data_IF_340053387537
#
_entry.id   IF_340053387537
#
_cell.length_a   1.000
_cell.length_b   1.000
_cell.length_c   1.000
_cell.angle_alpha   90.00
_cell.angle_beta   90.00
_cell.angle_gamma   90.00
#
_symmetry.space_group_name_H-M   'P 1'
#
loop_
_entity.id
_entity.type
_entity.pdbx_description
1 polymer ?
#
# COMPACT_ATOMS: atom_id res chain seq x y z
N UNK A 1 1.94 2.14 -29.42
CA UNK A 1 0.22 2.40 -28.76
C UNK A 1 0.81 2.76 -26.96
N UNK A 2 0.80 3.33 -26.43
CA UNK A 2 0.95 2.99 -24.75
C UNK A 2 0.34 2.35 -24.35
N UNK A 3 0.24 1.41 -23.29
CA UNK A 3 -0.59 0.55 -22.78
C UNK A 3 -0.39 0.72 -21.28
N UNK A 4 -1.35 0.25 -20.56
CA UNK A 4 -1.30 0.61 -18.75
C UNK A 4 -0.81 -1.35 -18.60
N UNK A 5 0.04 -1.01 -18.05
CA UNK A 5 0.95 -1.80 -16.82
C UNK A 5 0.26 -1.72 -15.40
N UNK A 6 -0.65 -3.02 -15.12
CA UNK A 6 -0.98 -2.72 -13.54
C UNK A 6 -0.37 -3.98 -12.78
N UNK A 7 0.36 -3.35 -11.93
CA UNK A 7 1.04 -4.12 -10.34
C UNK A 7 -0.47 -4.19 -9.30
N UNK A 8 -0.19 -5.79 -8.66
CA UNK A 8 -1.33 -5.81 -7.73
C UNK A 8 -0.63 -6.58 -6.84
N UNK A 9 -0.48 -6.03 -5.90
CA UNK A 9 0.47 -6.46 -4.78
C UNK A 9 -0.85 -6.70 -3.35
N UNK A 10 -0.82 -8.17 -3.13
CA UNK A 10 -1.98 -8.02 -1.87
C UNK A 10 -1.05 -8.65 -0.66
N UNK A 11 -1.73 -8.15 0.12
CA UNK A 11 -1.32 -8.91 1.76
C UNK A 11 -1.50 -10.24 2.04
N UNK A 12 -0.43 -10.46 3.19
CA UNK A 12 0.04 -11.98 3.34
C UNK A 12 -1.16 -12.81 3.62
N UNK A 13 -1.17 -13.95 3.45
CA UNK A 13 -2.49 -14.74 3.98
C UNK A 13 -3.61 -15.16 2.89
N UNK A 14 -3.15 -14.35 1.99
CA UNK A 14 -4.76 -14.08 1.12
C UNK A 14 -4.16 -15.13 -0.28
N UNK A 15 -4.09 -16.36 0.56
CA UNK A 15 -4.35 -17.48 -0.85
C UNK A 15 -5.81 -17.48 -1.22
N UNK A 16 -5.97 -17.65 -2.63
CA UNK A 16 -7.01 -17.74 -3.67
C UNK A 16 -8.33 -18.84 -2.64
N UNK A 17 -8.49 -17.91 -1.36
CA UNK A 17 -10.06 -18.65 -0.41
C UNK A 17 -10.79 -17.99 -0.90
N UNK A 18 -11.72 -18.47 0.37
CA UNK A 18 -13.42 -18.28 0.40
C UNK A 18 -13.25 -16.43 0.78
N UNK A 19 -11.96 -16.21 1.55
CA UNK A 19 -11.67 -14.53 1.88
C UNK A 19 -10.58 -13.97 1.13
N UNK A 20 -11.59 -13.10 0.31
CA UNK A 20 -10.74 -12.18 -0.60
C UNK A 20 -10.24 -11.03 -0.35
N UNK A 21 -9.45 -10.46 -0.63
CA UNK A 21 -9.29 -9.12 -0.49
C UNK A 21 -9.61 -7.90 -1.62
N UNK A 22 -9.39 -6.80 -1.93
CA UNK A 22 -9.67 -6.30 -2.69
C UNK A 22 -8.80 -6.08 -3.42
N UNK A 23 -7.92 -6.48 -3.23
CA UNK A 23 -6.67 -6.24 -4.67
C UNK A 23 -7.08 -7.67 -5.53
N UNK A 24 -7.83 -8.38 -4.27
CA UNK A 24 -7.88 -9.70 -6.07
C UNK A 24 -9.42 -9.88 -6.31
N UNK A 25 -10.06 -8.94 -5.86
CA UNK A 25 -11.44 -8.52 -6.39
C UNK A 25 -11.07 -7.42 -7.74
N UNK A 26 -10.33 -6.21 -7.61
CA UNK A 26 -9.51 -5.83 -8.09
C UNK A 26 -9.15 -6.29 -9.37
N UNK A 27 -8.13 -7.29 -9.27
CA UNK A 27 -7.66 -8.21 -10.44
C UNK A 27 -8.78 -8.81 -11.52
N UNK A 28 -10.10 -9.09 -10.46
CA UNK A 28 -10.99 -9.27 -10.91
C UNK A 28 -12.14 -8.77 -12.08
N UNK A 29 -11.91 -7.40 -11.48
CA UNK A 29 -12.68 -6.17 -12.45
C UNK A 29 -11.75 -5.54 -13.57
N UNK A 30 -10.27 -5.91 -13.54
CA UNK A 30 -9.46 -5.18 -14.93
C UNK A 30 -9.82 -5.88 -15.95
N UNK A 31 -9.80 -5.33 -17.20
CA UNK A 31 -9.80 -5.75 -18.73
C UNK A 31 -8.27 -6.32 -18.74
N UNK A 32 -8.54 -7.55 -19.43
CA UNK A 32 -6.74 -7.77 -19.81
C UNK A 32 -7.21 -7.56 -21.22
N UNK A 33 -6.20 -7.01 -21.96
CA UNK A 33 -5.84 -6.99 -23.04
C UNK A 33 -4.64 -6.44 -23.33
N UNK A 34 -4.18 -6.55 -24.61
CA UNK A 34 -2.88 -5.93 -25.38
C UNK A 34 -2.31 -4.55 -24.65
N UNK A 35 -3.15 -3.55 -24.53
CA UNK A 35 -3.24 -2.44 -23.89
C UNK A 35 -3.56 -2.43 -22.54
N UNK A 36 -4.14 -3.51 -22.02
CA UNK A 36 -3.89 -3.41 -20.69
C UNK A 36 -3.33 -4.38 -20.12
N UNK A 37 -2.18 -4.91 -19.49
CA UNK A 37 -1.34 -5.68 -19.00
C UNK A 37 -1.81 -6.27 -17.70
N UNK A 38 -1.32 -6.94 -16.61
CA UNK A 38 -2.25 -6.91 -15.27
C UNK A 38 -1.43 -7.92 -14.75
N UNK A 39 -0.53 -7.77 -13.27
CA UNK A 39 -0.08 -8.81 -12.84
C UNK A 39 -0.22 -8.39 -11.60
N UNK A 40 -1.11 -9.77 -10.42
CA UNK A 40 -1.18 -10.29 -9.37
C UNK A 40 -0.29 -10.87 -8.54
N UNK A 41 0.03 -10.59 -7.72
CA UNK A 41 1.28 -10.92 -6.48
C UNK A 41 0.12 -11.47 -5.12
N UNK A 42 -0.35 -13.12 -4.93
CA UNK A 42 -0.99 -12.91 -3.40
C UNK A 42 -0.28 -12.58 -2.44
N UNK A 43 0.71 -12.01 -2.38
CA UNK A 43 1.46 -11.61 -0.97
C UNK A 43 2.69 -13.29 -0.83
N UNK A 44 3.47 -12.72 0.42
CA UNK A 44 3.84 -14.33 1.08
C UNK A 44 2.81 -15.08 1.93
N UNK A 45 3.05 -16.59 1.51
CA UNK A 45 2.15 -17.53 2.66
C UNK A 45 3.58 -18.14 3.00
N UNK A 46 3.75 -18.17 4.08
CA UNK A 46 4.62 -18.94 4.57
C UNK A 46 4.08 -21.00 4.64
N UNK A 47 4.55 -21.34 3.37
CA UNK A 47 3.98 -22.57 3.36
C UNK A 47 5.24 -23.20 4.32
N UNK A 48 5.02 -23.87 5.06
CA UNK A 48 5.78 -24.61 6.16
C UNK A 48 4.94 -24.63 7.75
N UNK A 49 4.05 -25.50 7.98
CA UNK A 49 4.08 -25.76 8.76
C UNK A 49 2.31 -27.28 8.87
N UNK A 50 2.74 -28.47 8.76
CA UNK A 50 1.75 -29.42 7.98
C UNK A 50 1.61 -30.11 10.14
N UNK A 51 1.81 -29.90 10.72
CA UNK A 51 1.68 -29.77 12.30
C UNK A 51 0.74 -28.69 13.11
N UNK A 52 -0.01 -29.03 13.85
CA UNK A 52 -1.25 -28.03 14.04
C UNK A 52 -0.43 -27.45 15.15
N UNK A 53 -1.09 -25.74 15.50
CA UNK A 53 -1.14 -25.52 16.78
C UNK A 53 -1.97 -23.87 16.34
N UNK A 54 -2.89 -23.12 16.92
CA UNK A 54 -4.09 -22.45 16.95
C UNK A 54 -3.25 -21.57 15.97
N UNK A 55 -4.39 -21.38 15.03
CA UNK A 55 -4.72 -20.17 14.12
C UNK A 55 -4.27 -18.49 14.32
N UNK A 56 -4.28 -18.19 15.99
CA UNK A 56 -4.07 -17.14 16.14
C UNK A 56 -2.37 -16.77 16.60
N UNK A 57 -1.81 -18.57 17.09
CA UNK A 57 -0.04 -18.19 17.25
C UNK A 57 0.43 -18.53 15.94
N UNK A 58 -0.37 -19.46 14.76
CA UNK A 58 0.24 -19.04 13.57
C UNK A 58 0.28 -17.79 12.66
N UNK A 59 -0.67 -16.78 12.73
CA UNK A 59 -0.80 -15.58 12.50
C UNK A 59 0.12 -14.81 13.00
N UNK A 60 0.63 -14.75 14.49
CA UNK A 60 1.15 -14.03 15.13
C UNK A 60 2.77 -14.27 14.48
N UNK A 61 2.97 -15.47 14.54
CA UNK A 61 4.22 -16.39 13.89
C UNK A 61 4.50 -15.56 12.23
N UNK A 62 3.29 -16.08 11.66
CA UNK A 62 3.59 -14.93 10.07
C UNK A 62 3.48 -13.70 10.47
N UNK A 63 2.78 -12.63 11.30
CA UNK A 63 3.44 -11.64 11.70
C UNK A 63 4.71 -11.07 12.11
N UNK A 64 5.71 -12.19 12.83
CA UNK A 64 6.87 -12.25 13.81
C UNK A 64 7.69 -12.81 12.99
N UNK A 65 7.80 -13.66 12.78
CA UNK A 65 8.72 -14.55 11.78
C UNK A 65 8.67 -13.67 10.23
N UNK A 66 7.85 -13.14 10.04
CA UNK A 66 8.05 -11.81 9.03
C UNK A 66 8.77 -10.51 9.16
N UNK A 67 9.44 -10.35 10.39
CA UNK A 67 10.14 -9.26 10.92
C UNK A 67 11.57 -9.00 10.43
N UNK A 68 11.50 -9.76 9.55
CA UNK A 68 13.14 -9.84 8.83
C UNK A 68 12.93 -9.08 6.99
N UNK A 69 11.77 -9.02 6.62
CA UNK A 69 11.40 -8.69 5.72
C UNK A 69 11.58 -9.72 4.47
N UNK A 70 12.01 -11.00 4.83
CA UNK A 70 12.08 -12.03 3.73
C UNK A 70 11.13 -12.23 2.75
N UNK A 71 10.99 -12.67 1.80
CA UNK A 71 9.79 -12.58 0.65
C UNK A 71 9.31 -11.60 0.40
N UNK A 72 8.94 -10.59 1.26
CA UNK A 72 8.60 -8.76 0.03
C UNK A 72 9.24 -8.91 -0.47
N UNK A 73 10.97 -8.30 -0.34
CA UNK A 73 12.28 -8.17 -1.02
C UNK A 73 11.93 -9.28 -2.79
N UNK A 74 11.65 -10.22 -2.51
CA UNK A 74 11.64 -11.28 -3.43
C UNK A 74 10.14 -10.57 -4.08
N UNK A 75 8.66 -10.57 -3.51
CA UNK A 75 7.24 -10.16 -4.36
C UNK A 75 7.84 -8.76 -5.05
N UNK A 76 8.70 -7.70 -4.62
CA UNK A 76 9.02 -6.62 -5.29
C UNK A 76 10.17 -6.87 -6.20
N UNK A 77 10.85 -7.78 -6.04
CA UNK A 77 11.66 -8.18 -7.49
C UNK A 77 11.17 -8.38 -8.74
N UNK A 78 9.98 -9.40 -8.16
CA UNK A 78 9.50 -10.14 -9.37
C UNK A 78 8.53 -9.14 -10.14
N UNK A 79 7.59 -8.34 -8.96
CA UNK A 79 7.11 -7.36 -9.72
C UNK A 79 7.77 -5.84 -10.56
N UNK A 80 8.92 -6.04 -10.45
CA UNK A 80 10.13 -5.11 -10.88
C UNK A 80 10.61 -6.39 -12.45
N UNK A 81 10.67 -7.18 -12.49
CA UNK A 81 10.96 -7.81 -13.75
C UNK A 81 10.33 -8.12 -14.41
N UNK A 82 9.09 -7.80 -13.68
CA UNK A 82 7.54 -8.16 -14.92
C UNK A 82 7.36 -6.64 -15.44
N UNK A 83 7.68 -5.66 -14.70
CA UNK A 83 7.62 -4.32 -15.22
C UNK A 83 8.68 -3.80 -16.57
N UNK A 84 10.34 -4.87 -16.20
CA UNK A 84 11.16 -4.66 -17.23
C UNK A 84 10.84 -5.32 -18.60
N UNK A 85 10.24 -6.31 -18.31
CA UNK A 85 10.19 -7.18 -19.38
C UNK A 85 8.96 -6.82 -20.53
N UNK A 86 7.74 -6.04 -19.56
CA UNK A 86 6.46 -5.72 -20.12
C UNK A 86 6.63 -4.15 -20.67
N UNK A 87 7.10 -3.70 -20.35
CA UNK A 87 7.56 -1.98 -20.60
C UNK A 87 8.17 -1.32 -21.42
N UNK A 88 7.32 -0.72 -22.54
CA UNK A 88 7.58 -0.48 -23.67
C UNK A 88 7.74 1.00 -23.86
N UNK A 89 9.10 1.46 -24.38
CA UNK A 89 9.33 2.81 -24.93
C UNK A 89 8.42 3.22 -26.18
N UNK A 90 7.53 4.01 -25.85
CA UNK A 90 7.23 4.97 -26.45
C UNK A 90 7.90 5.37 -27.51
N UNK A 91 8.29 5.17 -29.30
CA UNK A 91 8.68 6.16 -29.79
C UNK A 91 8.53 7.93 -29.60
N UNK A 92 9.66 8.57 -29.69
CA UNK A 92 9.81 9.90 -29.36
C UNK A 92 8.86 10.91 -30.87
N UNK A 93 7.72 10.99 -30.70
CA UNK A 93 6.41 11.83 -31.67
C UNK A 93 7.36 13.27 -32.06
N UNK A 94 6.79 13.60 -33.38
CA UNK A 94 7.66 15.10 -33.77
C UNK A 94 7.68 16.10 -33.18
N UNK A 95 6.47 15.94 -32.19
CA UNK A 95 6.51 17.18 -31.00
C UNK A 95 7.40 17.10 -29.76
N UNK A 96 7.90 16.00 -29.64
CA UNK A 96 8.95 15.80 -28.62
C UNK A 96 7.90 14.87 -27.56
N UNK A 97 6.69 14.30 -27.41
CA UNK A 97 6.17 13.74 -26.64
C UNK A 97 6.40 12.34 -27.02
N UNK A 98 6.40 11.54 -25.71
CA UNK A 98 6.92 10.39 -25.68
C UNK A 98 5.59 9.39 -25.08
N UNK A 99 4.93 8.79 -26.43
CA UNK A 99 3.96 8.04 -25.43
C UNK A 99 4.29 6.22 -24.91
N UNK A 100 4.35 6.88 -23.62
CA UNK A 100 5.23 5.80 -22.82
C UNK A 100 4.56 4.99 -21.78
N UNK A 101 4.47 3.90 -21.58
CA UNK A 101 3.25 2.90 -21.41
C UNK A 101 3.10 3.45 -19.52
N UNK A 102 2.17 3.15 -18.78
CA UNK A 102 1.87 3.92 -18.20
C UNK A 102 1.27 3.02 -16.92
N UNK A 103 2.06 3.27 -15.65
CA UNK A 103 2.07 2.15 -14.68
C UNK A 103 1.21 2.83 -13.60
N UNK A 104 0.82 1.67 -12.87
CA UNK A 104 -0.88 1.50 -12.18
C UNK A 104 -0.33 0.58 -11.02
N UNK A 105 0.14 1.10 -9.90
CA UNK A 105 0.75 0.15 -8.73
C UNK A 105 -0.54 0.07 -7.58
N UNK A 106 -1.02 -0.99 -7.13
CA UNK A 106 -2.07 -1.37 -6.09
C UNK A 106 -1.46 -2.38 -5.15
N UNK A 107 -1.78 -2.00 -3.86
CA UNK A 107 -1.91 -2.91 -3.08
C UNK A 107 -2.62 -2.97 -2.08
N UNK A 108 -2.50 -4.13 -0.86
CA UNK A 108 -3.26 -3.61 0.44
C UNK A 108 -2.26 -4.07 1.73
N UNK A 109 -2.42 -3.52 2.62
CA UNK A 109 -1.88 -3.65 3.78
C UNK A 109 -0.23 -4.04 3.99
N UNK A 110 0.43 -5.02 3.50
CA UNK A 110 1.63 -5.10 3.40
C UNK A 110 1.91 -4.96 1.79
N UNK A 111 1.25 -5.57 1.71
CA UNK A 111 1.43 -5.49 -0.38
C UNK A 111 1.47 -3.58 -0.60
N UNK A 112 0.91 -3.12 0.28
CA UNK A 112 0.74 -1.48 -0.22
C UNK A 112 1.51 -1.28 0.04
N UNK A 113 2.61 -1.30 1.30
CA UNK A 113 4.16 -1.20 1.34
C UNK A 113 4.83 -1.23 0.54
N UNK A 114 4.75 -2.69 -0.19
CA UNK A 114 6.11 -3.64 -1.41
C UNK A 114 5.27 -2.14 -2.89
N UNK A 115 4.02 -2.47 -2.80
CA UNK A 115 3.65 -1.27 -4.04
C UNK A 115 4.54 -0.11 -3.88
N UNK A 116 4.85 0.64 -2.36
CA UNK A 116 5.25 1.83 -2.51
C UNK A 116 6.79 1.84 -2.90
N UNK A 117 7.55 0.56 -1.91
CA UNK A 117 8.62 0.26 -2.18
C UNK A 117 9.48 0.25 -3.42
N UNK A 118 8.36 -0.61 -4.30
CA UNK A 118 8.28 -0.43 -5.72
C UNK A 118 8.47 0.42 -6.26
N UNK A 119 7.66 1.88 -5.96
CA UNK A 119 7.47 2.73 -6.56
C UNK A 119 9.09 3.82 -6.50
N UNK A 120 9.54 3.85 -4.89
CA UNK A 120 10.54 4.24 -4.77
C UNK A 120 11.64 3.57 -5.36
N UNK A 121 11.99 2.15 -5.66
CA UNK A 121 12.70 1.85 -6.69
C UNK A 121 12.86 2.20 -7.77
N UNK A 122 11.90 2.22 -8.59
CA UNK A 122 11.88 2.66 -10.05
C UNK A 122 12.17 3.82 -10.06
N UNK A 123 11.79 4.92 -8.98
CA UNK A 123 11.82 6.45 -8.75
C UNK A 123 14.09 6.72 -8.58
N UNK A 124 14.47 5.72 -7.89
CA UNK A 124 15.62 5.59 -7.61
C UNK A 124 16.94 4.95 -8.55
N UNK A 125 16.35 3.82 -8.80
CA UNK A 125 17.01 3.18 -10.28
C UNK A 125 16.43 3.02 -11.47
N UNK A 126 15.15 3.36 -11.87
CA UNK A 126 14.59 2.93 -12.97
C UNK A 126 14.21 1.89 -13.43
N UNK A 127 14.23 1.32 -14.42
CA UNK A 127 14.09 0.30 -15.33
C UNK A 127 15.23 -0.07 -16.45
N UNK A 128 15.73 -1.30 -15.70
CA UNK A 128 16.59 -1.99 -16.67
C UNK A 128 16.20 -2.80 -17.60
N UNK A 129 17.10 -2.58 -18.55
CA UNK A 129 17.30 -4.02 -19.44
C UNK A 129 16.92 -4.93 -19.24
N UNK A 130 16.04 -6.51 -19.03
CA UNK A 130 15.78 -7.51 -18.99
C UNK A 130 17.19 -8.47 -18.81
N UNK A 131 18.55 -7.93 -20.01
CA UNK A 131 19.29 -8.81 -20.09
C UNK A 131 20.10 -8.62 -18.68
N UNK A 132 19.89 -7.27 -18.33
CA UNK A 132 20.66 -7.16 -17.12
C UNK A 132 20.05 -7.58 -15.73
N UNK A 133 19.18 -8.49 -15.51
CA UNK A 133 18.56 -9.09 -14.07
C UNK A 133 19.33 -9.54 -13.52
N UNK A 134 20.62 -10.07 -13.32
CA UNK A 134 21.69 -10.87 -13.00
C UNK A 134 22.21 -9.30 -11.94
N UNK A 135 21.98 -8.23 -12.16
CA UNK A 135 22.27 -7.47 -11.48
C UNK A 135 21.51 -6.75 -10.50
N UNK A 136 19.70 -7.03 -10.66
CA UNK A 136 18.50 -6.81 -9.32
C UNK A 136 19.35 -6.66 -8.18
N UNK A 137 19.66 -7.48 -7.93
CA UNK A 137 19.89 -7.84 -6.26
C UNK A 137 20.58 -7.27 -5.70
N UNK A 138 21.81 -6.63 -6.13
CA UNK A 138 22.78 -5.82 -6.01
C UNK A 138 21.91 -4.42 -6.33
N UNK A 139 21.40 -3.46 -6.85
CA UNK A 139 20.76 -2.39 -6.73
C UNK A 139 19.58 -2.80 -5.97
N UNK A 140 19.10 -3.57 -5.88
CA UNK A 140 17.96 -3.39 -4.99
C UNK A 140 18.42 -3.36 -3.43
N UNK A 141 19.68 -4.19 -3.04
CA UNK A 141 20.20 -3.90 -1.67
C UNK A 141 20.55 -2.91 -1.71
N UNK A 142 21.48 -2.17 -2.37
CA UNK A 142 21.78 -0.61 -2.57
C UNK A 142 20.55 0.49 -2.70
N UNK A 143 19.15 -0.05 -2.60
CA UNK A 143 18.63 0.67 -2.57
C UNK A 143 17.67 0.88 -0.97
N UNK A 144 17.81 -0.38 -0.71
CA UNK A 144 17.46 -0.73 0.90
C UNK A 144 18.33 0.18 1.98
N UNK A 145 20.13 0.38 1.60
CA UNK A 145 20.51 1.21 2.67
C UNK A 145 20.49 2.69 1.95
N UNK A 146 19.58 2.99 1.34
CA UNK A 146 19.16 4.98 1.17
C UNK A 146 18.58 4.75 2.11
N UNK A 147 17.32 4.25 2.60
CA UNK A 147 15.97 3.96 3.97
C UNK A 147 16.74 3.95 5.18
N UNK A 148 18.02 3.30 5.47
CA UNK A 148 18.68 3.23 6.76
C UNK A 148 18.81 4.48 6.94
N UNK A 149 18.37 5.10 7.79
CA UNK A 149 18.91 6.69 8.56
C UNK A 149 20.38 7.07 8.65
N UNK A 150 20.92 6.72 7.71
CA UNK A 150 22.43 7.11 7.62
C UNK A 150 23.01 7.98 8.66
N UNK A 151 23.09 8.02 9.96
CA UNK A 151 23.39 8.77 10.63
C UNK A 151 24.32 9.23 10.25
N UNK A 152 25.50 9.01 9.02
CA UNK A 152 26.23 9.61 8.76
C UNK A 152 26.25 10.32 7.26
N UNK A 153 26.57 11.41 6.89
CA UNK A 153 26.35 11.93 5.64
C UNK A 153 27.09 11.08 4.32
N UNK A 154 28.57 10.52 5.27
CA UNK A 154 29.69 10.08 4.29
C UNK A 154 28.22 8.42 3.78
N UNK A 155 27.86 7.98 4.90
CA UNK A 155 27.18 6.73 4.03
C UNK A 155 26.32 7.12 2.98
N UNK A 156 25.26 8.13 3.44
CA UNK A 156 24.39 8.36 2.26
C UNK A 156 24.89 8.69 0.62
N UNK A 157 26.35 9.60 1.24
CA UNK A 157 27.26 10.12 -0.21
C UNK A 157 27.90 8.96 -0.76
N UNK A 158 27.60 7.91 -0.24
CA UNK A 158 28.50 6.84 -1.16
C UNK A 158 27.23 5.79 -2.08
N UNK A 159 26.24 5.55 -1.17
CA UNK A 159 24.98 5.00 -1.66
C UNK A 159 24.37 5.87 -2.47
N UNK A 160 24.35 7.26 -2.94
CA UNK A 160 23.85 7.95 -3.87
C UNK A 160 25.26 7.82 -4.76
N UNK A 161 26.48 7.56 -4.43
CA UNK A 161 27.27 7.30 -5.61
C UNK A 161 27.41 6.17 -6.79
N UNK A 162 26.70 4.95 -5.46
CA UNK A 162 26.60 3.39 -5.78
C UNK A 162 25.23 4.08 -7.16
N UNK A 163 24.05 4.66 -6.52
CA UNK A 163 23.24 4.56 -7.37
C UNK A 163 23.32 5.08 -8.77
N UNK A 164 24.04 6.54 -8.93
CA UNK A 164 24.98 7.06 -10.19
C UNK A 164 25.56 6.32 -10.36
N UNK A 165 26.42 5.60 -10.37
CA UNK A 165 27.33 4.41 -10.80
C UNK A 165 26.46 3.67 -11.82
N UNK A 166 25.18 3.06 -11.37
CA UNK A 166 24.22 1.94 -11.58
C UNK A 166 23.81 2.83 -12.80
N UNK A 167 23.03 4.24 -12.66
CA UNK A 167 22.45 4.69 -13.64
C UNK A 167 23.31 5.13 -15.25
N UNK A 168 24.81 5.29 -14.93
CA UNK A 168 25.46 5.28 -15.89
C UNK A 168 25.47 4.24 -16.61
N UNK A 169 26.22 3.36 -16.12
CA UNK A 169 26.38 1.90 -16.37
C UNK A 169 24.74 0.95 -17.01
N UNK A 170 24.26 1.18 -16.57
CA UNK A 170 23.06 0.64 -16.85
C UNK A 170 21.75 1.77 -17.71
N UNK A 171 22.31 2.68 -18.05
CA UNK A 171 21.18 3.74 -18.05
C UNK A 171 19.72 3.66 -18.49
N UNK A 172 19.43 3.62 -17.26
CA UNK A 172 17.72 3.08 -16.96
C UNK A 172 17.19 4.20 -17.24
N UNK A 173 16.14 3.53 -17.21
CA UNK A 173 14.74 3.90 -18.09
C UNK A 173 13.62 4.62 -16.76
N UNK A 174 13.56 6.25 -16.10
CA UNK A 174 12.66 6.56 -15.53
C UNK A 174 11.40 6.75 -15.92
N UNK A 175 10.36 5.71 -15.34
CA UNK A 175 9.21 5.81 -15.72
C UNK A 175 8.41 6.51 -15.10
N UNK A 176 6.92 6.98 -15.26
CA UNK A 176 6.23 7.75 -14.83
C UNK A 176 5.28 6.99 -14.32
N UNK A 177 4.96 6.74 -12.66
CA UNK A 177 3.52 6.10 -12.27
C UNK A 177 2.38 7.11 -12.15
N UNK A 178 1.52 6.95 -13.15
CA UNK A 178 0.23 6.96 -13.12
C UNK A 178 -0.92 7.02 -12.32
N UNK A 179 -0.37 5.70 -11.35
CA UNK A 179 -1.46 6.00 -10.25
C UNK A 179 -1.18 5.10 -9.28
N UNK A 180 -0.58 5.32 -7.77
CA UNK A 180 -0.60 4.35 -6.70
C UNK A 180 -1.72 4.33 -5.74
N UNK A 181 -2.75 3.39 -5.75
CA UNK A 181 -4.07 2.79 -5.38
C UNK A 181 -3.46 1.88 -4.28
N UNK A 182 -3.67 2.52 -2.97
CA UNK A 182 -3.51 1.61 -1.73
C UNK A 182 -4.82 1.44 -0.63
N UNK A 183 -4.57 0.36 -0.55
CA UNK A 183 -5.86 -0.06 0.76
C UNK A 183 -4.88 -0.22 2.04
N UNK A 184 -4.75 0.73 3.19
CA UNK A 184 -4.65 0.83 4.48
C UNK A 184 -3.32 0.15 4.83
N UNK A 185 -2.34 0.92 3.80
CA UNK A 185 -1.04 1.01 4.29
C UNK A 185 -0.46 0.58 5.77
N UNK A 186 0.67 -0.06 6.23
CA UNK A 186 0.67 -0.60 7.54
C UNK A 186 1.86 -0.71 7.80
N UNK A 187 3.06 0.23 8.43
CA UNK A 187 4.24 0.27 8.00
C UNK A 187 4.85 -1.43 8.28
N UNK A 188 5.07 -2.13 7.40
CA UNK A 188 5.74 -3.49 7.64
C UNK A 188 7.00 -4.20 7.79
N UNK A 189 7.71 -3.17 8.58
CA UNK A 189 8.82 -4.13 8.80
C UNK A 189 9.36 -2.99 10.13
N UNK A 190 9.32 -4.24 11.21
CA UNK A 190 9.61 -4.18 12.85
C UNK A 190 10.52 -5.16 12.74
N UNK A 191 11.45 -4.26 12.51
CA UNK A 191 13.04 -5.13 12.97
C UNK A 191 13.92 -5.73 14.66
N UNK A 192 14.41 -6.34 14.81
CA UNK A 192 14.87 -6.29 16.07
C UNK A 192 16.00 -5.26 16.18
N UNK A 193 16.03 -4.40 16.63
CA UNK A 193 16.69 -2.81 17.59
C UNK A 193 17.63 -3.78 18.73
N UNK A 194 18.97 -3.07 18.36
CA UNK A 194 19.99 -3.90 19.62
C UNK A 194 19.28 -3.64 21.19
N UNK A 195 18.19 -3.56 21.24
CA UNK A 195 17.64 -3.30 22.56
C UNK A 195 15.90 -3.48 22.83
N UNK A 196 15.49 -2.78 21.14
CA UNK A 196 14.06 -2.97 21.28
C UNK A 196 13.43 -2.70 19.95
N UNK A 197 12.32 -3.31 19.38
CA UNK A 197 12.05 -3.43 17.92
C UNK A 197 12.15 -2.26 17.17
N UNK A 198 12.64 -1.61 15.98
CA UNK A 198 12.43 -0.65 14.89
C UNK A 198 11.47 -0.90 13.78
N UNK A 199 10.99 0.07 13.92
CA UNK A 199 10.06 0.60 12.60
C UNK A 199 11.03 1.25 11.24
N UNK A 200 11.34 0.52 10.28
CA UNK A 200 12.51 0.95 9.08
C UNK A 200 11.29 1.22 8.07
N UNK A 201 11.60 2.67 7.21
CA UNK A 201 10.82 3.04 6.24
C UNK A 201 11.93 2.66 5.59
N UNK A 202 11.79 2.26 4.14
CA UNK A 202 12.51 3.03 2.98
C UNK A 202 12.35 4.12 2.26
N UNK A 203 13.48 4.75 1.42
CA UNK A 203 13.65 5.85 0.87
C UNK A 203 12.29 6.07 -0.17
N UNK A 204 11.63 7.03 -0.63
CA UNK A 204 10.77 7.14 -1.85
C UNK A 204 9.65 6.61 -1.33
N UNK A 205 9.17 6.17 -0.14
CA UNK A 205 7.85 5.44 0.50
C UNK A 205 6.99 6.27 0.89
N UNK A 206 7.24 7.51 1.60
CA UNK A 206 6.08 8.38 1.97
C UNK A 206 5.63 9.89 0.69
N UNK A 207 7.03 10.05 0.25
CA UNK A 207 7.19 11.24 -0.85
C UNK A 207 8.04 10.65 -1.83
N UNK A 208 7.19 10.98 -3.15
CA UNK A 208 7.95 10.12 -4.42
C UNK A 208 7.53 10.74 -5.60
N UNK A 209 8.48 11.69 -6.13
CA UNK A 209 8.22 12.81 -6.91
C UNK A 209 7.90 12.15 -8.90
N UNK A 210 8.04 10.70 -8.79
CA UNK A 210 8.15 9.67 -10.03
C UNK A 210 6.59 9.52 -10.02
N UNK A 211 5.47 9.38 -8.63
CA UNK A 211 4.32 9.50 -8.75
C UNK A 211 3.01 10.54 -9.16
N UNK A 212 2.22 10.46 -10.14
CA UNK A 212 1.40 11.57 -10.40
C UNK A 212 0.24 11.58 -9.55
N UNK A 213 -0.38 10.29 -9.26
CA UNK A 213 -1.27 10.39 -8.40
C UNK A 213 -1.54 9.34 -7.23
N UNK A 214 -2.21 9.77 -5.83
CA UNK A 214 -1.87 8.53 -4.54
C UNK A 214 -3.80 8.25 -4.80
N UNK A 215 -3.82 6.97 -4.36
CA UNK A 215 -5.31 7.06 -3.74
C UNK A 215 -5.17 6.18 -2.48
N UNK A 216 -5.32 6.60 -1.66
CA UNK A 216 -5.13 5.35 -0.50
C UNK A 216 -6.42 5.00 0.45
N UNK A 217 -7.07 4.32 0.92
CA UNK A 217 -8.39 4.39 1.43
C UNK A 217 -7.57 3.98 2.57
N UNK A 218 -7.83 4.79 3.60
CA UNK A 218 -7.78 4.38 5.50
C UNK A 218 -8.67 3.97 6.18
N UNK A 219 -8.60 3.16 7.08
CA UNK A 219 -9.41 2.44 8.55
C UNK A 219 -9.59 3.57 9.41
N UNK A 220 -10.75 3.78 9.84
CA UNK A 220 -10.91 4.98 11.10
C UNK A 220 -11.07 4.49 12.34
N UNK A 221 -11.10 2.87 12.57
CA UNK A 221 -11.68 1.75 13.52
C UNK A 221 -10.68 0.71 13.91
N UNK A 222 -9.37 0.86 12.87
CA UNK A 222 -8.66 -0.20 13.24
C UNK A 222 -7.55 0.64 15.22
N UNK A 223 -7.50 -0.47 15.81
CA UNK A 223 -7.11 -0.12 17.24
C UNK A 223 -6.20 -0.77 17.39
N UNK A 224 -5.17 -1.61 16.88
CA UNK A 224 -3.84 -2.16 16.84
C UNK A 224 -2.37 -1.80 17.17
N UNK A 225 -1.87 -1.42 17.95
CA UNK A 225 -0.43 -1.03 17.77
C UNK A 225 0.26 -1.08 16.18
N UNK A 226 0.68 -2.31 15.72
CA UNK A 226 0.41 -2.11 15.13
C UNK A 226 0.81 -2.23 13.62
N UNK A 227 -0.71 -1.92 13.42
CA UNK A 227 -1.59 -1.77 12.22
C UNK A 227 -1.65 0.01 12.08
N UNK A 228 -0.82 0.71 12.30
CA UNK A 228 -1.12 1.99 12.34
C UNK A 228 -0.43 2.70 10.91
N UNK A 229 -1.30 3.04 10.27
CA UNK A 229 -1.52 3.84 8.92
C UNK A 229 -0.22 4.43 8.56
N UNK A 230 0.31 4.76 7.31
CA UNK A 230 1.46 5.34 6.59
C UNK A 230 0.93 5.90 6.00
N UNK A 231 0.58 6.88 6.40
CA UNK A 231 0.24 8.11 5.62
C UNK A 231 1.29 8.87 3.99
N UNK A 232 0.55 9.50 2.93
CA UNK A 232 1.38 10.22 2.36
C UNK A 232 1.84 11.43 2.83
N UNK A 233 3.15 11.63 2.10
CA UNK A 233 3.61 12.77 2.50
C UNK A 233 3.25 13.96 2.37
N UNK A 234 3.49 15.51 2.97
CA UNK A 234 3.04 16.60 2.20
C UNK A 234 3.78 17.23 1.35
N UNK A 235 4.76 16.98 0.92
CA UNK A 235 5.77 17.62 0.07
C UNK A 235 4.98 16.71 -1.06
N UNK A 236 4.10 17.08 -1.83
CA UNK A 236 3.91 16.33 -3.30
C UNK A 236 3.87 17.16 -4.55
N UNK A 237 4.89 17.07 -4.87
CA UNK A 237 5.80 17.59 -5.90
C UNK A 237 6.05 16.39 -7.18
N UNK A 238 5.26 16.39 -8.20
CA UNK A 238 5.44 15.35 -9.23
C UNK A 238 6.24 16.52 -10.29
N UNK A 239 7.28 15.21 -10.32
CA UNK A 239 8.24 15.80 -11.29
C UNK A 239 8.06 15.27 -13.18
N UNK A 240 7.54 16.27 -14.19
CA UNK A 240 7.39 15.53 -15.32
C UNK A 240 8.55 15.33 -16.28
N UNK A 241 9.62 16.17 -15.78
CA UNK A 241 11.46 15.67 -16.45
C UNK A 241 12.02 15.47 -14.66
N UNK A 242 12.42 14.84 -15.10
CA UNK A 242 13.73 14.20 -13.40
C UNK A 242 14.50 15.37 -14.52
N UNK A 243 15.19 15.57 -14.89
CA UNK A 243 16.24 16.93 -15.58
C UNK A 243 15.81 18.39 -15.80
N UNK A 244 14.95 18.65 -15.48
CA UNK A 244 13.69 20.07 -14.99
C UNK A 244 13.30 19.73 -13.50
N UNK A 245 13.34 19.90 -12.36
CA UNK A 245 13.13 19.74 -11.38
C UNK A 245 11.85 21.15 -11.33
N UNK A 246 12.22 22.34 -11.74
CA UNK A 246 11.77 23.58 -12.12
C UNK A 246 10.20 23.35 -12.85
N UNK A 247 9.99 22.26 -13.48
CA UNK A 247 8.59 22.29 -14.59
C UNK A 247 7.99 21.05 -13.64
N UNK A 248 8.07 21.09 -12.27
CA UNK A 248 7.03 20.32 -11.32
C UNK A 248 5.82 20.74 -11.04
N UNK A 249 5.09 19.90 -11.65
CA UNK A 249 3.51 19.68 -10.93
C UNK A 249 3.24 19.42 -9.66
N UNK A 250 1.98 19.75 -8.92
CA UNK A 250 1.18 19.40 -7.84
C UNK A 250 0.83 18.20 -8.05
N UNK A 251 1.22 16.95 -7.04
CA UNK A 251 0.74 15.10 -7.19
C UNK A 251 -0.80 15.24 -6.92
N UNK A 252 -1.67 14.75 -7.79
CA UNK A 252 -3.09 14.77 -7.22
C UNK A 252 -3.21 13.35 -6.20
N UNK A 253 -3.15 13.88 -4.94
CA UNK A 253 -3.17 12.61 -3.45
C UNK A 253 -4.63 12.62 -3.14
N UNK A 254 -5.27 11.87 -2.69
CA UNK A 254 -6.21 11.75 -2.18
C UNK A 254 -6.20 10.63 -1.06
N UNK A 255 -6.04 10.92 -0.20
CA UNK A 255 -6.24 9.65 1.33
C UNK A 255 -7.68 9.59 1.56
N UNK A 256 -8.59 8.79 1.73
CA UNK A 256 -9.89 9.03 2.26
C UNK A 256 -10.22 7.77 3.71
N UNK A 257 -10.69 8.33 4.66
CA UNK A 257 -11.09 7.81 5.52
C UNK A 257 -12.40 6.93 5.61
N UNK A 258 -12.41 5.57 6.15
CA UNK A 258 -13.76 5.03 5.48
C UNK A 258 -13.66 4.06 7.20
N UNK A 259 -14.88 3.75 7.79
CA UNK A 259 -15.66 2.77 9.07
C UNK A 259 -15.06 1.83 8.60
N UNK A 260 -14.69 0.92 10.06
CA UNK A 260 -14.38 -0.40 9.91
C UNK A 260 -12.96 -0.67 10.20
N UNK A 261 -12.41 -1.87 10.46
CA UNK A 261 -11.19 -2.05 10.23
C UNK A 261 -10.08 -2.69 9.41
N UNK A 262 -8.83 -2.71 9.47
CA UNK A 262 -7.95 -3.00 8.31
C UNK A 262 -8.40 -3.86 7.42
N UNK A 263 -9.03 -5.32 7.99
CA UNK A 263 -10.03 -5.88 7.09
C UNK A 263 -11.55 -5.46 6.45
N UNK A 264 -11.66 -4.47 6.92
CA UNK A 264 -13.07 -3.75 6.48
C UNK A 264 -13.01 -2.70 5.34
N UNK A 265 -11.50 -2.44 4.77
CA UNK A 265 -11.29 -1.38 4.34
C UNK A 265 -10.03 -2.20 2.84
N UNK A 266 -9.50 -3.23 3.34
CA UNK A 266 -8.88 -4.01 2.43
C UNK A 266 -9.19 -5.35 1.91
N UNK A 267 -10.44 -6.04 2.59
CA UNK A 267 -11.12 -6.78 2.78
C UNK A 267 -10.39 -8.04 3.50
N UNK A 268 -10.63 -9.01 2.93
CA UNK A 268 -10.65 -10.55 3.78
C UNK A 268 -11.17 -10.87 4.51
N UNK A 269 -12.53 -10.39 5.04
CA UNK A 269 -13.74 -11.07 5.70
C UNK A 269 -14.67 -11.94 4.83
N UNK A 270 -14.90 -13.23 4.87
CA UNK A 270 -16.53 -13.76 4.47
C UNK A 270 -17.17 -12.60 3.66
N UNK A 271 -17.50 -13.57 2.54
CA UNK A 271 -18.35 -12.42 1.59
C UNK A 271 -19.51 -11.48 1.52
N UNK A 272 -20.63 -12.32 3.07
CA UNK A 272 -21.46 -11.62 3.66
C UNK A 272 -21.62 -10.37 4.38
N UNK A 273 -20.08 -10.64 5.28
CA UNK A 273 -19.71 -9.73 6.04
C UNK A 273 -18.93 -8.43 5.08
N UNK A 274 -18.88 -8.46 3.76
CA UNK A 274 -17.97 -7.92 3.25
C UNK A 274 -18.03 -6.57 2.60
N UNK A 275 -19.46 -5.83 3.24
CA UNK A 275 -19.95 -4.49 2.50
C UNK A 275 -19.45 -3.70 2.83
N UNK A 276 -18.73 -3.52 4.03
CA UNK A 276 -17.65 -2.22 4.40
C UNK A 276 -16.49 -2.23 3.26
N UNK A 277 -15.75 -3.57 2.79
CA UNK A 277 -14.54 -3.56 1.97
C UNK A 277 -15.51 -3.72 0.48
N UNK A 278 -16.90 -3.35 -0.18
CA UNK A 278 -17.33 -2.83 -0.94
C UNK A 278 -17.27 -1.45 -1.43
N UNK A 279 -16.92 -0.53 -0.26
CA UNK A 279 -17.47 0.47 -0.37
C UNK A 279 -15.83 1.35 -1.16
N UNK A 280 -15.02 0.91 -0.51
CA UNK A 280 -13.39 0.87 -0.68
C UNK A 280 -12.79 0.65 -1.96
N UNK A 281 -13.46 -0.52 -2.62
CA UNK A 281 -13.39 -0.84 -3.69
C UNK A 281 -13.73 -0.20 -4.67
N UNK A 282 -15.26 0.03 -4.60
CA UNK A 282 -15.85 0.86 -5.63
C UNK A 282 -15.30 2.22 -5.24
N UNK A 283 -15.08 3.05 -4.50
CA UNK A 283 -14.03 4.07 -4.77
C UNK A 283 -12.88 4.11 -5.02
N UNK A 284 -12.35 2.77 -5.00
CA UNK A 284 -10.38 2.38 -5.71
C UNK A 284 -11.23 2.64 -7.35
N UNK A 285 -12.08 2.04 -7.76
CA UNK A 285 -12.50 1.91 -9.20
C UNK A 285 -12.97 2.89 -9.58
N UNK A 286 -13.39 3.84 -9.01
CA UNK A 286 -14.13 5.05 -9.74
C UNK A 286 -13.16 6.36 -9.41
N UNK A 287 -12.37 6.35 -8.74
CA UNK A 287 -11.00 7.17 -9.11
C UNK A 287 -10.29 6.91 -10.04
N UNK A 288 -9.88 5.71 -10.05
CA UNK A 288 -8.58 5.23 -11.14
C UNK A 288 -9.76 4.80 -12.72
N UNK A 289 -10.77 4.56 -12.91
CA UNK A 289 -11.23 5.07 -13.89
C UNK A 289 -11.70 6.01 -14.47
N UNK A 290 -11.53 7.18 -13.79
CA UNK A 290 -12.01 8.10 -13.89
C UNK A 290 -10.29 8.83 -14.79
N UNK A 291 -9.73 8.18 -14.45
CA UNK A 291 -8.30 8.44 -14.71
C UNK A 291 -7.79 7.68 -16.03
N UNK A 292 -8.67 6.50 -16.68
CA UNK A 292 -8.65 6.07 -17.62
C UNK A 292 -7.61 4.32 -17.50
N UNK A 293 -8.46 3.79 -16.15
CA UNK A 293 -7.90 2.59 -16.30
C UNK A 293 -8.92 1.67 -16.67
N UNK A 294 -9.13 0.68 -17.45
CA UNK A 294 -10.25 -0.37 -17.84
C UNK A 294 -10.18 -0.90 -17.35
N UNK A 295 -11.78 -1.37 -17.27
CA UNK A 295 -12.58 -2.24 -16.24
C UNK A 295 -13.65 -2.76 -17.09
N UNK A 296 -14.14 -4.36 -16.81
CA UNK A 296 -15.41 -4.63 -16.99
C UNK A 296 -16.70 -4.38 -16.10
N UNK A 297 -17.05 -3.59 -16.99
CA UNK A 297 -18.76 -3.34 -15.80
C UNK A 297 -19.31 -4.58 -15.78
N UNK A 298 -19.83 -5.54 -16.53
CA UNK A 298 -19.98 -6.66 -16.21
C UNK A 298 -19.95 -7.39 -14.71
N UNK A 299 -18.21 -7.51 -14.51
CA UNK A 299 -17.51 -7.94 -13.21
C UNK A 299 -17.75 -7.35 -12.15
N UNK A 300 -17.60 -5.87 -12.58
CA UNK A 300 -17.95 -4.74 -11.49
C UNK A 300 -19.24 -5.11 -10.83
N UNK A 301 -20.62 -4.75 -11.45
CA UNK A 301 -21.74 -4.88 -11.44
C UNK A 301 -22.24 -6.52 -10.29
N UNK A 302 -21.56 -7.88 -10.57
CA UNK A 302 -21.37 -8.63 -10.23
C UNK A 302 -20.48 -8.30 -8.73
N UNK A 303 -19.14 -8.26 -8.82
CA UNK A 303 -18.50 -9.04 -8.10
C UNK A 303 -18.52 -7.58 -6.67
N UNK A 304 -18.36 -6.33 -7.26
CA UNK A 304 -18.19 -5.16 -6.41
C UNK A 304 -19.88 -4.51 -5.95
N UNK A 305 -20.69 -4.26 -7.01
CA UNK A 305 -21.84 -4.09 -6.83
C UNK A 305 -23.07 -5.45 -6.25
N UNK A 306 -22.64 -6.45 -6.62
CA UNK A 306 -23.75 -7.28 -6.18
C UNK A 306 -24.97 -7.88 -6.93
N UNK A 307 -25.14 -7.33 -7.65
CA UNK A 307 -26.21 -6.79 -9.27
C UNK A 307 -26.44 -8.25 -9.59
N UNK A 308 -27.87 -8.24 -9.55
CA UNK A 308 -28.31 -9.72 -10.43
C UNK A 308 -28.29 -11.09 -9.21
N UNK A 309 -28.31 -12.16 -9.79
CA UNK A 309 -28.40 -13.38 -9.38
C UNK A 309 -26.57 -13.47 -8.61
N UNK A 310 -25.84 -11.75 -8.55
CA UNK A 310 -24.76 -12.34 -8.04
C UNK A 310 -24.59 -12.75 -5.68
N UNK A 311 -24.15 -13.73 -6.21
CA UNK A 311 -23.41 -14.68 -4.82
C UNK A 311 -22.58 -13.48 -3.83
N UNK A 312 -22.52 -12.50 -3.92
CA UNK A 312 -21.57 -11.53 -4.05
C UNK A 312 -22.75 -10.48 -2.94
N UNK A 313 -21.94 -9.79 -1.99
CA UNK A 313 -22.57 -8.69 -1.27
C UNK A 313 -22.32 -7.07 -1.71
N UNK A 314 -23.76 -5.97 -1.79
CA UNK A 314 -23.18 -4.90 -2.11
C UNK A 314 -22.26 -3.89 -1.28
N UNK A 315 -21.95 -2.85 -1.70
CA UNK A 315 -21.56 -1.69 -0.79
C UNK A 315 -22.64 -1.62 0.17
N UNK A 316 -22.47 -1.15 1.26
CA UNK A 316 -23.38 -1.57 2.53
C UNK A 316 -22.82 -0.59 3.49
N UNK A 317 -22.91 0.86 3.55
CA UNK A 317 -22.31 1.54 4.96
C UNK A 317 -22.89 1.11 6.52
N UNK A 318 -23.97 0.07 6.39
CA UNK A 318 -24.60 -0.04 7.62
C UNK A 318 -24.27 -1.87 8.18
N UNK A 319 -23.70 -2.52 6.89
CA UNK A 319 -22.72 -3.57 6.96
C UNK A 319 -22.06 -3.86 8.51
N UNK A 320 -21.55 -5.16 8.85
CA UNK A 320 -21.32 -5.26 9.82
C UNK A 320 -20.26 -5.04 10.19
N UNK A 321 -19.88 -4.13 11.56
CA UNK A 321 -18.15 -3.49 11.55
C UNK A 321 -17.51 -4.33 11.94
N UNK A 322 -15.93 -4.87 11.73
CA UNK A 322 -15.94 -6.20 12.65
C UNK A 322 -14.62 -5.23 13.31
N UNK A 323 -14.30 -6.13 14.77
CA UNK A 323 -13.36 -5.81 15.74
C UNK A 323 -12.37 -6.36 15.93
N UNK A 324 -11.09 -5.95 15.45
CA UNK A 324 -9.79 -6.77 14.85
C UNK A 324 -8.94 -7.02 16.58
N UNK A 325 -9.00 -5.56 17.32
CA UNK A 325 -8.41 -6.14 18.36
C UNK A 325 -9.16 -7.23 19.59
N UNK A 326 -8.54 -8.39 19.27
CA UNK A 326 -8.89 -9.71 20.17
C UNK A 326 -8.26 -10.28 20.41
N UNK A 327 -8.51 -11.24 22.14
CA UNK A 327 -7.32 -11.94 22.10
C UNK A 327 -6.16 -11.60 22.26
N UNK A 328 -4.96 -11.93 21.71
CA UNK A 328 -3.80 -12.30 21.69
C UNK A 328 -3.03 -10.71 21.56
N UNK A 329 -3.68 -9.80 20.97
CA UNK A 329 -3.58 -8.65 20.69
C UNK A 329 -3.22 -7.89 21.87
N UNK A 330 -3.94 -8.26 22.75
CA UNK A 330 -3.80 -7.14 24.19
C UNK A 330 -2.80 -7.37 24.86
N UNK A 331 -2.04 -8.40 24.54
CA UNK A 331 -0.59 -8.90 24.91
C UNK A 331 0.33 -7.89 24.20
N UNK A 332 0.03 -7.46 23.21
CA UNK A 332 1.00 -6.28 22.29
C UNK A 332 0.40 -5.11 22.48
N UNK A 333 -0.34 -4.95 23.02
CA UNK A 333 -0.93 -3.50 23.71
C UNK A 333 -0.53 -2.98 24.36
N UNK A 334 0.42 -4.05 25.59
CA UNK A 334 0.94 -4.07 26.63
C UNK A 334 2.29 -3.37 26.27
N UNK A 335 3.07 -3.90 25.57
CA UNK A 335 4.22 -2.98 25.07
C UNK A 335 4.92 -2.07 25.28
N UNK A 336 5.75 -1.57 25.78
CA UNK A 336 6.01 0.35 25.89
C UNK A 336 6.79 0.32 24.46
N UNK A 337 6.29 1.73 24.10
CA UNK A 337 7.48 1.80 23.13
C UNK A 337 8.13 3.41 23.30
N UNK A 338 8.96 4.03 22.87
CA UNK A 338 9.36 4.88 22.61
C UNK A 338 8.81 5.73 21.46
N UNK A 339 7.83 6.36 21.47
CA UNK A 339 7.47 7.35 20.43
C UNK A 339 7.19 8.48 20.41
N UNK A 340 7.58 9.66 19.84
CA UNK A 340 7.37 10.87 20.03
C UNK A 340 5.85 11.80 20.94
N UNK A 341 6.06 12.52 21.39
CA UNK A 341 5.30 13.24 22.15
C UNK A 341 4.30 13.50 20.94
N UNK A 342 2.84 12.51 21.16
CA UNK A 342 1.82 13.11 20.29
C UNK A 342 1.06 11.76 19.03
N UNK A 343 2.40 10.99 19.49
CA UNK A 343 1.96 9.55 18.54
C UNK A 343 0.73 8.74 18.72
N UNK A 344 0.72 8.72 20.83
CA UNK A 344 -0.97 8.09 21.35
C UNK A 344 -1.74 9.32 21.95
N UNK A 345 -2.54 9.74 20.89
CA UNK A 345 -3.23 11.37 21.82
C UNK A 345 -3.91 10.55 22.91
N UNK A 346 -4.09 9.11 23.04
CA UNK A 346 -4.94 8.46 24.17
C UNK A 346 -4.35 7.21 24.69
N UNK A 347 -3.14 6.95 24.59
CA UNK A 347 -2.14 5.76 25.22
C UNK A 347 -2.23 6.64 26.45
N UNK A 348 -1.82 5.38 27.18
CA UNK A 348 -1.14 6.18 28.44
C UNK A 348 0.39 6.00 28.95
N UNK A 349 1.09 7.02 29.44
CA UNK A 349 2.26 7.60 29.74
C UNK A 349 2.38 6.74 31.14
N UNK A 350 3.68 6.46 30.95
CA UNK A 350 3.69 6.18 32.74
C UNK A 350 5.71 6.02 32.34
N UNK A 351 6.32 6.50 33.52
CA UNK A 351 7.55 6.86 33.34
C UNK A 351 8.47 6.94 31.91
N UNK A 352 8.21 7.50 31.42
CA UNK A 352 8.27 8.31 29.69
C UNK A 352 8.00 7.37 28.54
N UNK A 353 7.74 5.89 29.33
CA UNK A 353 6.94 4.95 27.95
C UNK A 353 5.51 5.41 27.88
N UNK A 354 5.50 4.99 26.38
CA UNK A 354 3.63 5.38 26.25
C UNK A 354 3.32 3.69 25.68
N UNK A 355 1.81 3.62 26.37
CA UNK A 355 1.67 1.99 26.29
C UNK A 355 0.22 2.42 25.01
N UNK A 356 0.07 2.17 24.33
CA UNK A 356 -0.64 1.91 22.68
C UNK A 356 -2.27 1.64 23.57
N UNK A 357 -2.48 0.12 24.20
CA UNK A 357 -3.82 0.45 25.05
C UNK A 357 -5.24 0.33 24.40
N UNK A 358 -4.80 0.09 22.44
CA UNK A 358 -5.78 0.21 22.02
C UNK A 358 -6.47 1.42 21.57
N UNK A 359 -5.38 2.12 21.71
CA UNK A 359 -5.95 3.80 21.20
C UNK A 359 -6.31 3.79 19.86
N UNK A 360 -6.92 4.82 20.12
CA UNK A 360 -7.33 4.94 18.23
C UNK A 360 -6.74 5.58 17.26
N UNK A 361 -6.84 5.32 15.87
CA UNK A 361 -5.74 6.04 14.74
C UNK A 361 -5.73 7.61 14.91
N UNK A 362 -4.51 8.72 15.18
CA UNK A 362 -4.67 9.72 15.03
C UNK A 362 -5.13 10.08 13.52
N UNK A 363 -5.98 10.69 13.09
CA UNK A 363 -6.88 11.24 12.16
C UNK A 363 -6.02 12.78 12.23
N UNK A 364 -5.89 13.17 10.23
CA UNK A 364 -5.30 14.18 10.28
C UNK A 364 -6.71 15.52 10.49
N UNK A 365 -6.49 16.97 10.57
CA UNK A 365 -7.91 17.83 11.04
C UNK A 365 -7.97 18.45 9.68
N UNK A 366 -7.21 17.70 8.38
CA UNK A 366 -7.58 18.03 7.11
C UNK A 366 -7.74 16.69 6.33
N UNK A 367 -8.24 15.64 7.03
CA UNK A 367 -8.39 14.16 6.50
C UNK A 367 -9.95 14.40 5.87
N UNK A 368 -10.01 13.97 4.52
CA UNK A 368 -11.12 13.42 3.91
C UNK A 368 -11.69 12.09 4.41
N UNK A 369 -13.04 12.29 5.25
CA UNK A 369 -14.08 11.57 5.41
C UNK A 369 -14.76 10.99 4.52
N UNK A 370 -15.23 9.60 4.18
CA UNK A 370 -16.29 8.89 3.03
C UNK A 370 -17.21 9.69 3.67
N UNK A 371 -18.39 9.57 2.52
CA UNK A 371 -19.99 9.95 3.07
C UNK A 371 -20.62 9.09 3.50
N UNK A 372 -19.70 7.21 3.25
CA UNK A 372 -20.44 6.41 3.97
C UNK A 372 -20.39 6.60 5.41
N UNK A 373 -19.29 6.90 5.99
CA UNK A 373 -19.21 7.32 7.48
C UNK A 373 -20.03 7.78 7.72
N UNK A 374 -20.62 9.36 6.62
CA UNK A 374 -21.65 10.48 7.72
C UNK A 374 -23.00 9.48 7.31
N UNK A 375 -23.37 8.43 6.57
CA UNK A 375 -24.28 7.41 6.12
C UNK A 375 -24.56 6.42 7.40
N UNK A 376 -23.25 6.42 8.27
CA UNK A 376 -23.35 5.25 9.01
C UNK A 376 -23.75 6.13 10.25
N UNK A 377 -22.78 7.03 10.65
CA UNK A 377 -23.52 8.18 11.98
C UNK A 377 -24.88 8.38 11.94
N UNK A 378 -25.48 8.64 10.83
CA UNK A 378 -26.80 9.00 11.06
C UNK A 378 -27.73 8.46 10.97
N UNK A 379 -27.62 6.63 10.63
CA UNK A 379 -28.10 5.49 10.85
C UNK A 379 -28.32 4.90 11.69
N UNK A 380 -26.95 4.65 11.91
CA UNK A 380 -26.49 4.19 13.84
C UNK A 380 -26.27 4.98 14.71
N UNK A 381 -26.88 5.16 15.72
CA UNK A 381 -26.29 6.23 17.03
C UNK A 381 -25.66 5.97 17.67
N UNK A 382 -24.88 4.76 18.00
CA UNK A 382 -23.63 4.19 18.72
C UNK A 382 -22.53 4.48 18.30
N UNK A 383 -22.32 4.38 16.77
CA UNK A 383 -21.42 5.12 15.83
C UNK A 383 -20.59 6.37 15.79
N UNK A 384 -20.00 6.28 16.96
CA UNK A 384 -19.48 7.95 16.85
C UNK A 384 -17.90 7.93 17.53
N UNK A 385 -16.99 7.91 16.28
CA UNK A 385 -15.54 7.74 16.47
C UNK A 385 -14.83 9.19 16.61
N UNK A 386 -14.56 8.80 17.89
CA UNK A 386 -14.23 10.28 18.70
C UNK A 386 -13.05 10.21 18.13
N UNK A 387 -12.11 9.66 17.05
CA UNK A 387 -11.06 10.11 16.51
C UNK A 387 -10.89 10.93 15.05
N UNK A 388 -12.39 11.16 14.88
CA UNK A 388 -12.77 11.75 13.57
C UNK A 388 -12.11 13.82 14.25
N UNK A 389 -12.20 14.25 12.66
CA UNK A 389 -11.87 15.81 13.07
C UNK A 389 -12.95 16.54 13.57
N UNK A 390 -12.99 17.96 14.07
CA UNK A 390 -14.14 18.47 14.46
C UNK A 390 -14.94 19.16 13.20
N UNK A 391 -14.38 19.31 11.97
CA UNK A 391 -15.27 19.94 10.94
C UNK A 391 -14.85 18.56 9.74
N UNK A 392 -15.63 17.98 9.65
CA UNK A 392 -15.02 16.77 8.86
C UNK A 392 -15.22 16.65 7.30
#
# INVERSE_FOLDING_TARGET
MAKDIVILLDGTSNQISRKRSNVLRLYGTLKKTPEQVVYYDPGVGTFGADNAWSTSRRWLVELFGQATGYGLDENVMEAYRFLCTHYQHGEKGADGTRDSDRIWLFGFSRGAYSARVLAGFLHAFGLIAPEQFNLLHYAYRAYKSIGEGASDAAESAEVFAEIRMHERILNPTKPKIRCLGLFDTVASVIEPGRFWPRVRSHAFTSNNPSVMAVRQALAIDERRAMFRPKLWGEDRAFLLNPFRPEDSQPQDVKERWFAGVHGDIGGGYPEPESGLGKLTLEWMIEETRAMGLAYSTRTINSIVLGEGQSKYSRPDPLAPMHVSLKSGWWLLECIPGRTPKGAFPQGRQFCGLTFPLGAARTIPQSASIALSVTARMDADPDYRPHNLPQDP
#
